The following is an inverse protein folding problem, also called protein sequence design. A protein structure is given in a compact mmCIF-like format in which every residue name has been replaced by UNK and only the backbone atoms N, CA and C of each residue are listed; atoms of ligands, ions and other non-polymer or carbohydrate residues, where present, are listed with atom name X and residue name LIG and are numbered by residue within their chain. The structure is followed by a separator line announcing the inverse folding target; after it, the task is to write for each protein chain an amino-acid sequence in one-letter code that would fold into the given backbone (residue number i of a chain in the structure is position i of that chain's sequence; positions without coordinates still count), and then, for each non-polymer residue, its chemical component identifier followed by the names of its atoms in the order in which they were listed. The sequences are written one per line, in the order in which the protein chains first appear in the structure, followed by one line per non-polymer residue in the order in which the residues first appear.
data_IF_492378334538
#
_entry.id   IF_492378334538
#
_cell.length_a   1.000
_cell.length_b   1.000
_cell.length_c   1.000
_cell.angle_alpha   90.00
_cell.angle_beta   90.00
_cell.angle_gamma   90.00
#
_symmetry.space_group_name_H-M   'P 1'
#
loop_
_entity.id
_entity.type
_entity.pdbx_description
1 polymer ?
#
# COMPACT_ATOMS: atom_id res chain seq x y z
N UNK A 1 15.46 12.65 -0.05
CA UNK A 1 15.07 12.51 1.48
C UNK A 1 13.54 12.47 1.69
N UNK A 2 13.10 11.80 2.31
CA UNK A 2 11.56 11.46 2.85
C UNK A 2 11.41 12.98 3.82
N UNK A 3 9.93 13.31 3.95
CA UNK A 3 9.68 14.75 4.36
C UNK A 3 9.83 14.97 5.38
N UNK A 4 10.60 15.85 6.08
CA UNK A 4 10.56 15.53 7.38
C UNK A 4 9.19 15.90 8.56
N UNK A 5 8.95 14.97 9.66
CA UNK A 5 7.88 14.92 9.97
C UNK A 5 7.23 15.60 10.88
N UNK A 6 5.71 16.96 11.08
CA UNK A 6 5.22 17.21 12.42
C UNK A 6 5.81 16.66 13.69
N UNK A 7 6.86 18.04 14.82
CA UNK A 7 6.55 17.34 15.81
C UNK A 7 4.87 17.46 16.63
N UNK A 8 4.90 16.90 17.54
CA UNK A 8 3.95 16.32 18.70
C UNK A 8 3.37 17.44 19.16
N UNK A 9 3.93 18.50 19.23
CA UNK A 9 3.36 19.48 19.60
C UNK A 9 2.34 20.22 18.67
N UNK A 10 3.40 20.46 17.57
CA UNK A 10 2.10 20.72 16.35
C UNK A 10 0.98 20.42 16.12
N UNK A 11 1.22 19.01 15.81
CA UNK A 11 0.00 18.09 16.09
C UNK A 11 -1.36 18.31 17.23
N UNK A 12 -0.56 18.73 18.54
CA UNK A 12 -1.13 18.44 19.80
C UNK A 12 -1.95 19.89 19.40
N UNK A 13 -1.45 21.02 18.99
CA UNK A 13 -2.19 22.33 18.86
C UNK A 13 -3.17 22.38 17.99
N UNK A 14 -3.01 21.71 16.93
CA UNK A 14 -3.83 21.42 15.58
C UNK A 14 -5.26 20.85 16.16
N UNK A 15 -4.78 20.08 16.70
CA UNK A 15 -5.93 19.31 17.21
C UNK A 15 -6.80 20.16 18.30
N UNK A 16 -6.50 20.60 19.03
CA UNK A 16 -6.85 21.50 20.32
C UNK A 16 -7.88 22.63 19.15
N UNK A 17 -6.68 23.22 18.23
CA UNK A 17 -7.43 24.38 17.69
C UNK A 17 -8.81 23.64 16.55
N UNK A 18 -9.12 22.84 16.26
CA UNK A 18 -10.09 22.11 15.87
C UNK A 18 -11.17 21.74 16.35
N UNK A 19 -11.15 22.02 17.64
CA UNK A 19 -12.13 21.92 18.67
C UNK A 19 -11.77 20.43 19.99
N UNK A 20 -11.10 19.59 19.55
CA UNK A 20 -10.76 18.46 20.15
C UNK A 20 -9.78 18.63 21.70
N UNK A 21 -10.23 17.72 22.72
CA UNK A 21 -9.71 17.51 23.45
C UNK A 21 -8.59 16.59 23.94
N UNK A 22 -7.13 16.69 23.09
CA UNK A 22 -6.75 15.17 22.94
C UNK A 22 -5.76 15.23 24.48
N UNK A 23 -6.11 13.90 25.12
CA UNK A 23 -5.01 14.16 26.05
C UNK A 23 -3.55 13.89 25.27
N UNK A 24 -2.34 12.96 26.44
CA UNK A 24 -1.47 12.85 25.77
C UNK A 24 -1.20 12.39 24.42
N UNK A 25 -0.42 12.21 23.35
CA UNK A 25 -0.27 11.77 22.15
C UNK A 25 0.75 10.51 22.77
N UNK A 26 0.82 9.31 22.36
CA UNK A 26 1.84 8.14 22.23
C UNK A 26 2.06 7.76 21.11
N UNK A 27 3.00 7.65 20.52
CA UNK A 27 3.66 7.10 19.70
C UNK A 27 3.16 6.10 18.90
N UNK A 28 3.47 5.71 17.67
CA UNK A 28 2.65 4.17 17.21
C UNK A 28 3.93 4.29 16.59
N UNK A 29 3.96 2.72 15.88
CA UNK A 29 4.79 2.30 14.36
C UNK A 29 4.78 3.64 13.82
N UNK A 30 5.49 4.13 12.82
CA UNK A 30 5.07 4.80 12.15
C UNK A 30 6.08 4.51 10.52
N UNK A 31 5.40 4.93 9.28
CA UNK A 31 5.76 4.94 7.97
C UNK A 31 6.94 5.91 7.65
N UNK A 32 7.29 5.90 6.82
CA UNK A 32 8.46 6.55 6.27
C UNK A 32 7.82 8.24 6.08
N UNK A 33 6.42 7.87 5.30
CA UNK A 33 5.78 9.14 4.32
C UNK A 33 5.06 9.83 5.52
N UNK A 34 4.73 9.38 6.96
CA UNK A 34 3.83 9.62 7.72
C UNK A 34 4.41 9.46 9.07
N UNK A 35 4.15 10.28 11.01
CA UNK A 35 4.10 9.94 11.94
C UNK A 35 2.52 9.95 12.34
N UNK A 36 2.31 8.59 13.08
CA UNK A 36 0.84 8.27 14.25
C UNK A 36 1.16 8.43 15.46
N UNK A 37 -0.06 8.73 16.27
CA UNK A 37 0.06 9.12 17.32
C UNK A 37 -1.66 8.40 17.83
N UNK A 38 -1.60 7.24 18.86
CA UNK A 38 -2.80 7.06 19.95
C UNK A 38 -3.26 8.58 20.73
N UNK A 39 -4.48 8.43 20.61
CA UNK A 39 -4.83 9.37 21.98
C UNK A 39 -6.23 9.45 22.19
N UNK A 40 -6.73 9.89 23.53
CA UNK A 40 -7.96 9.71 24.09
C UNK A 40 -8.83 11.13 24.04
N UNK A 41 -10.02 11.26 22.89
CA UNK A 41 -10.67 12.49 23.28
C UNK A 41 -11.78 12.35 23.53
N UNK A 42 -12.40 12.65 24.63
CA UNK A 42 -13.50 12.80 25.49
C UNK A 42 -14.07 11.06 25.52
N UNK A 43 -13.14 10.76 25.74
CA UNK A 43 -13.21 8.63 26.12
C UNK A 43 -12.86 7.93 24.85
N UNK A 44 -12.89 8.20 23.86
CA UNK A 44 -12.48 7.20 22.69
C UNK A 44 -11.38 7.24 22.05
N UNK A 45 -11.20 6.37 22.16
CA UNK A 45 -9.38 5.61 21.44
C UNK A 45 -9.01 5.98 20.01
N UNK A 46 -8.66 7.15 19.70
CA UNK A 46 -8.45 8.07 18.40
C UNK A 46 -7.01 7.69 17.84
N UNK A 47 -6.72 7.74 16.69
CA UNK A 47 -5.12 7.94 16.32
C UNK A 47 -5.26 8.77 15.37
N UNK A 48 -4.18 9.96 14.91
CA UNK A 48 -3.60 10.81 14.15
C UNK A 48 -2.47 10.38 13.78
N UNK A 49 -2.54 10.61 12.31
CA UNK A 49 -1.42 10.61 11.59
C UNK A 49 -1.20 11.78 11.00
N UNK A 50 0.18 12.04 10.90
CA UNK A 50 0.47 13.63 10.04
C UNK A 50 1.73 13.15 9.09
N UNK A 51 1.53 13.83 7.98
CA UNK A 51 2.41 13.92 7.08
C UNK A 51 2.23 14.70 5.87
N UNK A 52 3.04 14.65 4.57
CA UNK A 52 3.20 16.05 3.61
C UNK A 52 2.12 16.04 2.74
N UNK A 53 1.69 14.42 2.49
CA UNK A 53 0.77 14.50 1.57
C UNK A 53 -1.00 14.49 1.87
N UNK A 54 -1.26 15.15 1.57
CA UNK A 54 -3.20 15.21 1.61
C UNK A 54 -3.59 13.65 0.92
N UNK A 55 -2.88 13.79 0.41
CA UNK A 55 -3.93 12.85 -0.92
C UNK A 55 -4.11 11.62 0.32
N UNK A 56 -2.89 11.38 0.44
CA UNK A 56 -3.11 9.87 1.42
C UNK A 56 -4.07 9.77 2.24
N UNK A 57 -4.09 10.79 2.92
CA UNK A 57 -5.56 10.82 4.54
C UNK A 57 -6.48 10.68 2.92
N UNK A 58 -6.78 11.44 2.29
CA UNK A 58 -7.73 11.40 1.22
C UNK A 58 -8.40 10.15 0.74
N UNK A 59 -7.39 9.29 0.31
CA UNK A 59 -7.04 7.90 -0.10
C UNK A 59 -7.62 7.31 1.15
N UNK A 60 -7.50 7.33 2.34
CA UNK A 60 -7.86 6.38 3.18
C UNK A 60 -9.66 6.58 3.27
N UNK A 61 -9.72 8.23 3.33
CA UNK A 61 -11.21 8.80 3.64
C UNK A 61 -12.05 7.89 2.89
N UNK A 62 -11.59 7.77 1.29
CA UNK A 62 -12.46 7.46 0.18
C UNK A 62 -12.53 5.93 0.58
N UNK A 63 -11.24 5.24 0.70
CA UNK A 63 -11.31 3.34 1.18
C UNK A 63 -12.45 3.27 2.36
N UNK A 64 -12.91 4.04 2.55
CA UNK A 64 -14.21 3.90 3.87
C UNK A 64 -14.98 3.38 2.91
N UNK A 65 -16.03 3.45 1.75
CA UNK A 65 -16.73 3.14 0.83
C UNK A 65 -16.67 1.69 0.71
N UNK A 66 -15.64 1.04 0.66
CA UNK A 66 -15.53 -0.19 0.36
C UNK A 66 -15.11 -1.31 1.64
N UNK A 67 -15.58 -0.60 2.60
CA UNK A 67 -15.27 -1.12 4.57
C UNK A 67 -16.28 -2.12 4.38
N UNK A 68 -16.14 -3.63 4.55
CA UNK A 68 -16.79 -4.42 5.06
C UNK A 68 -16.38 -5.08 6.61
N UNK A 69 -16.78 -6.41 6.92
CA UNK A 69 -16.63 -6.98 7.97
C UNK A 69 -15.64 -7.89 7.08
N UNK A 70 -15.29 -8.23 6.09
CA UNK A 70 -13.99 -8.75 5.69
C UNK A 70 -12.99 -7.82 5.31
N UNK A 71 -13.30 -6.37 4.99
CA UNK A 71 -12.39 -5.55 4.77
C UNK A 71 -12.31 -4.40 5.60
N UNK A 72 -12.14 -4.52 7.23
CA UNK A 72 -12.33 -3.41 8.42
C UNK A 72 -11.57 -1.89 7.82
N UNK A 73 -11.92 -1.20 6.62
CA UNK A 73 -11.27 0.09 7.12
C UNK A 73 -11.61 0.87 7.77
N UNK A 74 -10.76 1.49 8.53
CA UNK A 74 -10.92 2.49 9.89
C UNK A 74 -11.91 4.00 9.21
N UNK A 75 -12.58 4.27 10.27
CA UNK A 75 -13.32 5.64 9.65
C UNK A 75 -12.08 6.53 10.19
N UNK A 76 -12.20 7.38 8.98
CA UNK A 76 -11.50 8.86 9.28
C UNK A 76 -12.52 9.72 9.11
N UNK A 77 -12.14 10.46 10.59
CA UNK A 77 -12.83 11.10 11.10
C UNK A 77 -13.26 12.68 10.80
N UNK A 78 -11.83 13.34 10.48
CA UNK A 78 -11.06 14.32 10.27
C UNK A 78 -9.59 14.53 9.14
N UNK A 79 -10.18 15.20 8.43
CA UNK A 79 -8.27 15.57 7.86
C UNK A 79 -8.40 16.94 7.92
N UNK A 80 -6.65 17.83 8.11
CA UNK A 80 -6.51 19.07 8.36
C UNK A 80 -5.15 19.14 8.40
N UNK A 81 -5.05 20.64 8.27
CA UNK A 81 -3.78 21.39 7.83
C UNK A 81 -2.71 21.25 8.83
N UNK A 82 -1.22 21.39 8.95
CA UNK A 82 -0.71 21.90 9.59
C UNK A 82 0.48 22.88 9.06
N UNK A 83 1.62 23.67 9.88
CA UNK A 83 2.21 24.80 9.69
C UNK A 83 3.38 23.80 8.57
N UNK A 84 3.46 24.50 7.54
CA UNK A 84 4.77 24.80 6.41
C UNK A 84 4.10 23.47 5.72
N UNK A 85 2.95 23.33 5.01
CA UNK A 85 2.29 22.62 4.32
C UNK A 85 1.84 21.15 4.40
N UNK A 86 1.64 20.42 5.68
CA UNK A 86 1.74 19.18 6.15
C UNK A 86 0.17 19.50 6.48
N UNK A 87 -0.38 17.88 6.64
CA UNK A 87 -1.53 17.65 7.04
C UNK A 87 -1.80 16.90 7.74
N UNK A 88 -2.84 16.27 8.19
CA UNK A 88 -3.04 15.08 9.36
C UNK A 88 -4.64 14.66 9.20
N UNK A 89 -4.35 13.10 9.60
CA UNK A 89 -5.55 12.58 9.37
C UNK A 89 -6.35 12.60 11.02
N UNK A 90 -7.48 12.14 11.68
CA UNK A 90 -7.89 11.63 12.79
C UNK A 90 -9.30 10.28 12.16
N UNK A 91 -8.49 9.17 12.35
CA UNK A 91 -9.39 8.12 12.34
C UNK A 91 -9.37 7.26 13.79
N UNK A 92 -10.43 6.68 13.59
CA UNK A 92 -11.29 5.39 14.91
C UNK A 92 -9.50 4.46 14.99
N UNK A 93 -9.25 4.75 16.18
CA UNK A 93 -8.65 3.24 16.86
C UNK A 93 -8.84 1.61 16.58
N UNK A 94 -8.44 1.05 15.80
CA UNK A 94 -8.57 -0.29 15.26
C UNK A 94 -7.92 -0.85 16.84
N UNK A 95 -8.85 -2.12 17.26
CA UNK A 95 -8.26 -3.24 18.48
C UNK A 95 -7.19 -3.56 18.42
N UNK A 96 -6.20 -3.39 19.32
CA UNK A 96 -4.99 -3.80 19.16
C UNK A 96 -5.06 -5.71 19.24
N UNK A 97 -3.69 -5.40 18.02
CA UNK A 97 -3.49 -7.23 17.46
C UNK A 97 -2.58 -6.96 17.08
N UNK A 98 -2.13 -8.39 16.55
CA UNK A 98 -0.57 -9.12 15.85
C UNK A 98 -0.85 -7.95 14.09
N UNK A 99 0.36 -7.67 14.01
CA UNK A 99 0.72 -7.64 12.62
C UNK A 99 0.37 -8.40 11.23
N UNK A 100 -0.01 -8.32 10.23
CA UNK A 100 -0.17 -9.66 9.30
C UNK A 100 0.79 -10.08 9.24
N UNK A 101 2.02 -9.38 8.69
CA UNK A 101 3.40 -9.72 8.33
C UNK A 101 4.33 -10.34 9.46
N UNK A 102 3.81 -10.28 10.53
CA UNK A 102 4.86 -10.85 11.72
C UNK A 102 4.20 -12.23 12.20
N UNK A 103 3.16 -12.21 11.52
CA UNK A 103 2.03 -13.96 11.60
C UNK A 103 3.10 -15.13 11.35
N UNK A 104 3.41 -15.97 12.11
CA UNK A 104 3.99 -17.20 11.73
C UNK A 104 3.29 -18.59 12.08
N UNK A 105 3.66 -19.85 11.50
CA UNK A 105 2.91 -20.96 11.64
C UNK A 105 1.44 -21.04 11.87
N UNK A 106 1.12 -21.51 13.00
CA UNK A 106 -0.38 -21.26 13.44
C UNK A 106 -0.94 -20.58 13.37
N UNK A 107 -0.52 -19.28 13.88
CA UNK A 107 -1.31 -17.92 14.19
C UNK A 107 -1.61 -16.96 12.38
N UNK A 108 -0.38 -17.86 11.63
CA UNK A 108 -0.89 -17.22 10.06
C UNK A 108 -1.64 -18.45 9.17
N UNK A 109 -1.42 -19.45 9.90
CA UNK A 109 -2.79 -20.57 9.17
C UNK A 109 -3.94 -20.37 9.67
N UNK A 110 -4.19 -19.80 10.67
CA UNK A 110 -5.77 -19.77 11.23
C UNK A 110 -6.11 -17.87 11.03
N UNK A 111 -5.34 -17.06 10.14
CA UNK A 111 -5.19 -16.21 9.68
C UNK A 111 -5.81 -16.18 8.28
N UNK A 112 -5.20 -17.11 7.72
CA UNK A 112 -5.16 -17.55 6.04
C UNK A 112 -6.82 -17.28 5.09
N UNK A 113 -7.46 -17.36 5.62
CA UNK A 113 -8.98 -17.75 5.72
C UNK A 113 -9.71 -16.61 5.75
N UNK A 114 -9.15 -15.68 6.59
CA UNK A 114 -9.63 -14.47 6.59
C UNK A 114 -8.39 -13.19 5.49
N UNK A 115 -7.73 -13.57 5.03
CA UNK A 115 -7.03 -13.16 4.01
C UNK A 115 -7.74 -13.68 2.61
N UNK A 116 -8.09 -14.64 2.63
CA UNK A 116 -8.70 -14.84 1.43
C UNK A 116 -10.10 -14.18 0.71
N UNK A 117 -10.56 -13.88 2.27
CA UNK A 117 -12.12 -12.89 2.08
C UNK A 117 -11.93 -11.40 1.85
N UNK A 118 -10.70 -10.97 2.41
CA UNK A 118 -10.08 -9.82 2.24
C UNK A 118 -9.45 -9.43 1.12
N UNK A 119 -8.91 -10.78 -0.06
CA UNK A 119 -9.10 -10.57 -1.99
C UNK A 119 -10.25 -10.67 -1.99
N UNK A 120 -11.11 -11.45 -1.77
CA UNK A 120 -12.54 -11.25 -2.18
C UNK A 120 -13.39 -10.23 -2.29
N UNK A 121 -13.20 -9.40 -1.48
CA UNK A 121 -14.18 -8.30 -0.92
C UNK A 121 -13.31 -7.08 -1.54
N UNK A 122 -11.92 -7.28 -1.76
CA UNK A 122 -11.65 -6.53 -2.80
C UNK A 122 -12.50 -6.63 -4.01
N UNK A 123 -11.99 -7.64 -4.61
CA UNK A 123 -12.44 -8.14 -6.36
C UNK A 123 -14.09 -7.95 -6.74
N UNK A 124 -14.50 -7.73 -5.33
CA UNK A 124 -15.72 -8.19 -5.32
C UNK A 124 -17.01 -6.46 -5.15
N UNK A 125 -15.78 -5.59 -5.10
CA UNK A 125 -16.13 -4.26 -4.35
C UNK A 125 -16.41 -3.52 -5.70
N UNK A 126 -17.97 -2.32 -5.20
CA UNK A 126 -18.62 -1.70 -5.68
C UNK A 126 -17.92 -0.56 -6.36
N UNK A 127 -17.32 -0.69 -7.25
CA UNK A 127 -16.38 0.48 -7.89
C UNK A 127 -17.54 1.27 -8.80
N UNK A 128 -18.67 1.42 -9.16
CA UNK A 128 -19.50 2.37 -9.58
C UNK A 128 -19.64 3.81 -9.02
N UNK A 129 -19.89 4.79 -10.11
CA UNK A 129 -18.94 6.11 -9.69
C UNK A 129 -18.10 6.69 -9.53
N UNK A 130 -17.41 5.70 -9.98
CA UNK A 130 -15.39 6.01 -10.42
C UNK A 130 -15.14 5.93 -11.60
N UNK A 131 -13.83 6.17 -12.24
CA UNK A 131 -13.59 5.83 -13.31
C UNK A 131 -12.01 5.39 -13.27
N UNK A 132 -11.87 4.76 -14.60
CA UNK A 132 -10.38 5.26 -14.92
C UNK A 132 -8.97 3.81 -13.94
N UNK A 133 -8.01 3.69 -14.58
CA UNK A 133 -7.02 2.37 -14.17
C UNK A 133 -5.88 3.52 -13.32
N UNK A 134 -5.36 3.00 -12.56
CA UNK A 134 -3.85 3.18 -11.67
C UNK A 134 -4.36 3.66 -10.31
N UNK A 135 -3.59 4.53 -9.77
CA UNK A 135 -3.24 5.09 -8.83
C UNK A 135 -4.54 6.19 -8.56
N UNK A 136 -5.26 6.00 -7.45
CA UNK A 136 -6.40 6.72 -7.31
C UNK A 136 -6.08 8.74 -6.91
N UNK A 137 -7.18 9.52 -7.59
CA UNK A 137 -7.51 10.93 -7.22
C UNK A 137 -7.94 10.95 -5.47
N UNK A 138 -8.35 11.86 -5.30
CA UNK A 138 -8.78 12.20 -3.90
C UNK A 138 -10.20 11.86 -4.28
N UNK A 139 -11.03 11.82 -5.42
CA UNK A 139 -12.15 11.74 -5.57
C UNK A 139 -12.64 10.45 -6.13
N UNK A 140 -11.37 9.41 -6.02
CA UNK A 140 -11.46 7.57 -6.37
C UNK A 140 -11.43 7.80 -7.52
N UNK A 141 -10.67 8.15 -8.46
CA UNK A 141 -10.77 8.03 -10.10
C UNK A 141 -9.25 8.02 -10.61
N UNK A 142 -8.75 6.63 -11.16
CA UNK A 142 -7.62 6.46 -12.34
C UNK A 142 -7.37 7.50 -13.23
N UNK A 143 -6.36 7.54 -13.42
CA UNK A 143 -5.57 8.26 -14.71
C UNK A 143 -5.87 7.89 -16.17
N UNK A 144 -5.51 6.56 -16.09
CA UNK A 144 -5.30 6.14 -17.11
C UNK A 144 -6.80 4.93 -17.79
N UNK A 145 -6.90 4.77 -18.88
CA UNK A 145 -8.03 4.75 -20.06
C UNK A 145 -8.00 2.69 -19.61
N UNK A 146 -6.61 2.19 -19.48
CA UNK A 146 -6.50 0.95 -19.18
C UNK A 146 -5.27 0.46 -18.26
N UNK A 147 -5.79 -1.26 -17.28
CA UNK A 147 -4.69 -1.56 -16.89
C UNK A 147 -3.46 -1.72 -17.10
N UNK A 148 -3.42 -1.81 -18.69
CA UNK A 148 -2.40 -2.19 -19.27
C UNK A 148 -1.32 -0.82 -19.40
N UNK A 149 -2.08 0.27 -19.42
CA UNK A 149 -1.61 2.06 -19.59
C UNK A 149 -1.11 2.32 -18.09
N UNK A 150 -2.00 1.66 -16.91
CA UNK A 150 -1.33 2.29 -15.88
C UNK A 150 -0.06 1.33 -15.24
N UNK A 151 -0.02 0.02 -15.87
CA UNK A 151 1.04 -0.89 -15.33
C UNK A 151 2.44 0.12 -16.07
N UNK A 152 2.19 0.72 -16.78
CA UNK A 152 3.55 1.35 -17.83
C UNK A 152 3.71 3.15 -17.08
N UNK A 153 3.06 3.02 -16.50
CA UNK A 153 3.58 4.68 -15.69
C UNK A 153 4.73 4.12 -14.90
N UNK A 154 5.00 2.91 -14.22
CA UNK A 154 6.14 2.62 -13.54
C UNK A 154 7.55 3.16 -14.48
N UNK A 155 7.38 2.96 -15.57
CA UNK A 155 8.38 3.36 -16.55
C UNK A 155 9.08 5.05 -16.21
N UNK A 156 8.32 5.90 -16.45
CA UNK A 156 7.70 7.44 -15.80
C UNK A 156 8.40 7.60 -14.73
N UNK A 157 9.05 8.98 -14.58
CA UNK A 157 9.50 9.87 -13.61
C UNK A 157 8.09 10.62 -12.84
N UNK A 158 8.17 10.14 -11.38
CA UNK A 158 6.52 10.67 -11.04
C UNK A 158 7.25 11.79 -10.42
N UNK A 159 7.65 12.79 -10.92
CA UNK A 159 8.05 14.00 -10.77
C UNK A 159 8.06 14.92 -8.86
N UNK A 160 7.41 14.37 -8.32
CA UNK A 160 6.86 14.55 -7.11
C UNK A 160 7.46 14.23 -6.14
N UNK A 161 7.16 12.36 -6.22
CA UNK A 161 7.06 11.86 -5.02
C UNK A 161 8.17 11.30 -5.05
N UNK A 162 8.96 10.57 -6.52
CA UNK A 162 10.07 9.88 -6.41
C UNK A 162 11.36 10.54 -7.13
N UNK A 163 12.05 11.81 -7.20
CA UNK A 163 12.00 13.00 -8.44
C UNK A 163 13.82 12.49 -8.32
N UNK A 164 14.10 12.08 -10.05
CA UNK A 164 15.36 11.89 -10.07
C UNK A 164 15.99 10.62 -9.57
N UNK A 165 14.56 9.83 -9.32
CA UNK A 165 14.94 8.36 -9.13
C UNK A 165 15.66 7.42 -10.14
N UNK A 166 15.29 7.88 -11.62
CA UNK A 166 16.44 7.53 -13.00
C UNK A 166 17.97 7.36 -12.60
N UNK A 167 18.15 8.66 -12.48
CA UNK A 167 19.80 9.56 -12.34
C UNK A 167 20.17 8.54 -11.10
N UNK A 168 19.19 8.36 -10.61
CA UNK A 168 20.20 7.56 -9.05
C UNK A 168 20.08 6.57 -9.02
N UNK A 169 19.41 5.25 -10.11
CA UNK A 169 19.22 4.10 -10.74
C UNK A 169 20.75 3.70 -11.37
N UNK A 170 20.78 4.64 -12.39
CA UNK A 170 22.03 4.86 -13.27
C UNK A 170 23.08 5.15 -12.88
N UNK A 171 22.94 5.74 -11.70
CA UNK A 171 24.49 5.53 -11.05
C UNK A 171 24.80 4.49 -9.70
N UNK A 172 23.81 3.96 -9.69
CA UNK A 172 23.87 2.73 -8.53
C UNK A 172 24.94 1.85 -8.73
N UNK A 173 25.43 1.09 -7.64
CA UNK A 173 26.27 -0.39 -8.24
C UNK A 173 25.34 -1.41 -8.85
N UNK A 174 23.93 -1.25 -8.71
CA UNK A 174 23.33 -2.54 -9.95
C UNK A 174 23.12 -1.82 -11.11
N UNK A 175 23.36 -0.36 -11.37
CA UNK A 175 23.32 0.21 -12.83
C UNK A 175 21.58 0.19 -13.05
N UNK A 176 20.94 0.31 -14.20
CA UNK A 176 19.42 0.31 -15.09
C UNK A 176 19.22 -0.74 -15.49
N UNK A 177 20.36 -1.12 -16.35
CA UNK A 177 20.10 -2.24 -17.14
C UNK A 177 19.20 -3.48 -16.90
N UNK A 178 19.02 -4.23 -15.73
CA UNK A 178 18.40 -4.83 -15.30
C UNK A 178 17.04 -4.28 -15.23
N UNK A 179 16.76 -3.24 -14.83
CA UNK A 179 15.34 -2.80 -14.59
C UNK A 179 15.03 -2.65 -16.22
N UNK A 180 15.28 -2.11 -17.32
CA UNK A 180 15.22 -2.06 -18.41
C UNK A 180 14.55 -2.72 -18.83
N UNK A 181 15.52 -4.16 -18.52
CA UNK A 181 15.47 -5.47 -19.28
C UNK A 181 13.88 -6.53 -18.18
N UNK A 182 13.28 -6.03 -17.07
CA UNK A 182 12.10 -6.43 -15.97
C UNK A 182 10.81 -5.13 -17.31
N UNK A 183 11.11 -3.95 -17.40
CA UNK A 183 10.30 -3.19 -18.26
C UNK A 183 10.36 -3.60 -19.03
N UNK A 184 10.89 -3.96 -20.12
CA UNK A 184 11.00 -4.55 -21.42
C UNK A 184 9.82 -5.89 -21.88
N UNK A 185 9.58 -6.38 -20.26
CA UNK A 185 9.14 -7.77 -20.14
C UNK A 185 7.55 -7.07 -19.58
N UNK A 186 7.57 -6.33 -18.43
CA UNK A 186 6.02 -5.74 -18.67
C UNK A 186 5.34 -5.04 -19.68
N UNK A 187 6.13 -4.46 -20.01
CA UNK A 187 5.39 -4.05 -21.35
C UNK A 187 4.86 -5.09 -22.42
N UNK A 188 5.32 -6.34 -22.75
CA UNK A 188 5.09 -6.98 -23.56
C UNK A 188 3.61 -8.52 -22.93
N UNK A 189 3.41 -8.13 -21.73
CA UNK A 189 2.46 -8.99 -20.92
C UNK A 189 1.65 -7.77 -20.66
N UNK A 190 1.78 -6.09 -20.49
CA UNK A 190 0.74 -5.07 -19.98
C UNK A 190 -0.45 -5.02 -21.35
N UNK A 191 -0.03 -5.74 -22.49
CA UNK A 191 -0.53 -5.39 -23.73
C UNK A 191 -1.73 -6.21 -23.86
N UNK A 192 -1.67 -7.71 -23.07
CA UNK A 192 -2.52 -8.78 -23.19
C UNK A 192 -3.37 -8.18 -21.33
N UNK A 193 -3.00 -7.39 -20.50
CA UNK A 193 -3.57 -7.30 -19.19
C UNK A 193 -5.18 -7.50 -19.09
N UNK A 194 -5.76 -7.88 -18.42
CA UNK A 194 -7.20 -7.91 -17.88
C UNK A 194 -8.01 -6.69 -18.37
N UNK A 195 -9.24 -6.79 -18.43
CA UNK A 195 -9.76 -5.01 -18.34
C UNK A 195 -10.10 -5.47 -17.08
N UNK A 196 -10.38 -6.35 -16.11
CA UNK A 196 -10.89 -6.44 -14.91
C UNK A 196 -10.39 -4.69 -13.87
N UNK A 197 -11.65 -4.68 -12.92
CA UNK A 197 -11.50 -3.47 -12.80
C UNK A 197 -11.81 -3.69 -11.20
N UNK A 198 -10.98 -3.48 -10.08
CA UNK A 198 -11.13 -3.60 -8.52
C UNK A 198 -10.43 -3.32 -8.19
N UNK A 199 -10.07 -1.86 -6.70
CA UNK A 199 -9.89 -1.95 -5.42
C UNK A 199 -8.59 -2.45 -5.49
N UNK A 200 -7.23 -2.11 -5.25
CA UNK A 200 -5.85 -2.90 -5.09
C UNK A 200 -5.59 -1.63 -3.96
N UNK A 201 -4.93 -2.40 -3.01
CA UNK A 201 -4.72 -1.82 -1.64
C UNK A 201 -2.65 -1.54 -2.10
N UNK A 202 -2.34 -2.59 -2.90
CA UNK A 202 -0.86 -2.25 -3.11
C UNK A 202 0.17 -1.72 -2.47
N UNK A 203 -0.25 -2.51 -0.71
CA UNK A 203 0.65 -2.14 0.17
C UNK A 203 0.40 -3.51 1.78
N UNK A 204 -0.19 -4.67 1.55
CA UNK A 204 -0.74 -5.51 2.35
C UNK A 204 0.08 -5.81 3.00
N UNK A 205 1.36 -5.79 3.37
CA UNK A 205 2.35 -6.22 3.92
C UNK A 205 2.60 -4.89 4.83
N UNK A 206 3.83 -4.81 5.70
CA UNK A 206 4.34 -3.41 5.63
C UNK A 206 3.65 -2.39 6.95
N UNK A 207 3.13 -3.77 7.49
CA UNK A 207 2.04 -2.91 9.08
C UNK A 207 1.16 -2.17 8.79
N UNK A 208 0.12 -2.85 7.83
CA UNK A 208 -0.89 -2.04 6.64
C UNK A 208 -2.27 -2.45 7.50
N UNK A 209 -2.07 -4.00 7.98
CA UNK A 209 -3.18 -5.07 7.93
C UNK A 209 -3.13 -5.82 9.63
N UNK A 210 -3.78 -5.35 10.46
CA UNK A 210 -3.93 -5.95 11.78
C UNK A 210 -4.97 -7.06 11.67
N UNK A 211 -4.40 -7.89 13.00
CA UNK A 211 -4.92 -9.79 13.30
C UNK A 211 -5.37 -9.91 14.50
N UNK A 212 -6.74 -10.22 14.63
CA UNK A 212 -6.84 -10.70 16.27
C UNK A 212 -7.21 -12.88 16.27
N UNK A 213 -6.70 -13.07 16.49
CA UNK A 213 -6.68 -14.65 16.11
C UNK A 213 -7.14 -15.45 14.51
N UNK A 214 -7.97 -15.32 14.32
CA UNK A 214 -8.53 -15.38 13.27
C UNK A 214 -9.49 -14.87 11.80
N UNK A 215 -9.02 -13.01 12.76
CA UNK A 215 -9.93 -12.73 11.66
C UNK A 215 -9.32 -10.74 11.92
N UNK A 216 -9.33 -10.47 10.51
CA UNK A 216 -9.08 -9.17 10.30
C UNK A 216 -10.33 -7.78 10.86
N UNK A 217 -9.09 -7.58 11.89
CA UNK A 217 -9.38 -5.79 12.46
C UNK A 217 -9.18 -4.53 12.31
N UNK A 218 -8.41 -4.30 11.12
CA UNK A 218 -7.59 -3.41 10.96
C UNK A 218 -7.38 -3.47 9.11
N UNK A 219 -7.34 -2.63 8.29
CA UNK A 219 -6.86 -2.29 7.01
C UNK A 219 -6.80 -1.22 6.69
N UNK A 220 -5.61 -0.35 6.80
CA UNK A 220 -5.19 1.05 6.34
C UNK A 220 -4.02 1.21 6.26
N UNK A 221 -3.80 2.93 5.73
CA UNK A 221 -3.02 3.07 4.79
C UNK A 221 -3.30 2.55 3.05
N UNK A 222 -4.13 3.79 2.60
CA UNK A 222 -4.61 2.90 1.06
C UNK A 222 -3.45 4.51 0.40
N UNK A 223 -2.50 4.86 0.90
CA UNK A 223 -1.77 5.81 -0.05
C UNK A 223 -1.68 4.93 -1.17
N UNK A 224 -1.06 3.87 -1.37
CA UNK A 224 -0.70 3.41 -2.70
C UNK A 224 -1.66 2.55 -3.25
N UNK A 225 -3.32 3.18 -2.97
CA UNK A 225 -4.21 2.28 -3.42
C UNK A 225 -4.65 2.85 -5.47
N UNK A 226 -4.60 1.70 -5.78
CA UNK A 226 -5.16 1.62 -7.33
C UNK A 226 -6.26 0.91 -8.16
N UNK A 227 -6.86 1.39 -8.67
CA UNK A 227 -7.54 0.76 -9.38
C UNK A 227 -7.05 -0.33 -10.80
N UNK A 228 -7.54 -1.59 -10.66
CA UNK A 228 -6.72 -2.67 -11.83
C UNK A 228 -7.10 -4.17 -11.46
N UNK A 229 -6.13 -4.97 -11.72
CA UNK A 229 -6.54 -6.41 -11.95
C UNK A 229 -6.51 -6.78 -10.24
N UNK A 230 -7.30 -7.49 -9.99
CA UNK A 230 -8.00 -8.36 -8.79
C UNK A 230 -6.38 -9.92 -8.12
N UNK A 231 -5.75 -9.71 -8.79
CA UNK A 231 -5.04 -10.72 -8.72
C UNK A 231 -3.74 -9.79 -7.69
N UNK A 232 -3.53 -8.57 -8.13
CA UNK A 232 -2.11 -7.44 -7.77
C UNK A 232 -1.61 -7.77 -6.09
N UNK A 233 -2.68 -7.61 -5.05
CA UNK A 233 -2.77 -7.82 -4.31
C UNK A 233 -2.36 -9.44 -3.51
N UNK A 234 -2.75 -10.05 -4.36
CA UNK A 234 -2.03 -11.54 -4.05
C UNK A 234 -0.50 -11.49 -4.74
N UNK A 235 -0.37 -10.87 -6.01
CA UNK A 235 0.81 -10.61 -6.75
C UNK A 235 2.02 -9.96 -5.12
N UNK A 236 1.48 -9.23 -4.63
CA UNK A 236 1.94 -8.37 -3.91
C UNK A 236 2.36 -9.18 -2.43
N UNK A 237 1.51 -10.18 -2.07
CA UNK A 237 2.00 -10.98 -1.35
C UNK A 237 3.31 -11.96 -1.51
N UNK A 238 2.48 -12.71 -2.78
CA UNK A 238 3.77 -13.66 -3.44
C UNK A 238 4.70 -12.74 -3.36
N UNK A 239 5.46 -11.69 -3.86
CA UNK A 239 6.66 -11.06 -4.37
C UNK A 239 7.17 -10.73 -3.00
N UNK A 240 6.84 -10.42 -1.78
CA UNK A 240 7.37 -9.78 -0.50
C UNK A 240 7.22 -11.09 0.19
N UNK A 241 6.75 -12.36 0.37
CA UNK A 241 6.48 -13.22 1.14
C UNK A 241 8.50 -14.35 1.42
N UNK A 242 9.37 -13.73 0.91
CA UNK A 242 10.78 -14.06 1.22
C UNK A 242 11.32 -13.53 1.98
N UNK A 243 10.84 -12.21 2.08
CA UNK A 243 11.47 -11.36 3.40
C UNK A 243 10.38 -11.53 4.84
N UNK A 244 9.65 -12.07 4.92
CA UNK A 244 8.77 -12.88 5.91
C UNK A 244 8.62 -13.90 6.24
N UNK A 245 9.39 -14.65 7.23
CA UNK A 245 9.57 -15.97 7.90
C UNK A 245 8.14 -17.13 7.27
N UNK A 246 7.08 -16.21 8.11
CA UNK A 246 5.81 -17.25 7.95
C UNK A 246 5.47 -17.55 6.51
N UNK A 247 5.78 -16.43 5.61
CA UNK A 247 4.83 -16.15 4.56
C UNK A 247 5.70 -17.26 3.35
N UNK A 248 7.17 -17.81 3.32
CA UNK A 248 7.65 -17.92 2.35
C UNK A 248 7.07 -19.53 2.63
N UNK A 249 6.47 -20.14 3.14
CA UNK A 249 6.07 -21.59 3.14
C UNK A 249 4.56 -21.57 2.89
N UNK A 250 3.86 -20.54 2.66
CA UNK A 250 2.61 -20.34 2.34
C UNK A 250 2.13 -20.39 0.45
N UNK A 251 1.16 -21.07 0.08
CA UNK A 251 1.41 -21.36 -1.39
C UNK A 251 0.34 -19.78 -1.45
N UNK A 252 0.32 -19.01 -1.72
CA UNK A 252 -0.40 -17.69 -2.25
C UNK A 252 -1.58 -18.20 -3.30
N UNK A 253 -1.12 -19.15 -4.36
CA UNK A 253 -1.46 -19.02 -5.72
C UNK A 253 -2.77 -19.95 -5.37
N UNK A 254 -2.65 -20.64 -4.07
CA UNK A 254 -3.91 -20.98 -3.07
C UNK A 254 -5.05 -20.67 -3.13
N UNK A 255 -4.37 -19.16 -2.65
CA UNK A 255 -5.22 -17.93 -2.18
C UNK A 255 -6.33 -17.47 -3.15
N UNK A 256 -5.63 -17.96 -4.74
CA UNK A 256 -6.50 -17.20 -5.63
C UNK A 256 -6.50 -18.05 -6.73
N UNK A 257 -7.01 -19.43 -6.68
CA UNK A 257 -7.21 -20.46 -7.28
C UNK A 257 -8.23 -20.38 -8.01
N UNK A 258 -9.35 -19.50 -7.91
CA UNK A 258 -10.28 -19.39 -8.87
C UNK A 258 -10.09 -18.00 -9.72
N UNK A 259 -9.04 -17.56 -9.97
CA UNK A 259 -8.56 -16.27 -10.56
C UNK A 259 -8.38 -16.95 -11.86
N UNK A 260 -8.49 -16.41 -13.08
CA UNK A 260 -7.95 -17.24 -14.58
C UNK A 260 -6.61 -16.13 -14.64
N UNK A 261 -5.78 -17.44 -15.60
CA UNK A 261 -4.96 -17.14 -15.71
C UNK A 261 -3.68 -16.80 -14.49
N UNK A 262 -4.31 -17.27 -13.46
CA UNK A 262 -3.54 -16.64 -12.25
C UNK A 262 -1.75 -16.10 -12.37
N UNK A 263 -1.14 -17.67 -12.54
CA UNK A 263 0.27 -17.55 -12.74
C UNK A 263 0.56 -16.24 -13.37
N UNK A 264 0.01 -15.90 -14.57
CA UNK A 264 0.55 -15.02 -15.59
C UNK A 264 0.17 -13.94 -15.09
N UNK A 265 -0.36 -13.68 -14.18
CA UNK A 265 -0.90 -12.28 -14.03
C UNK A 265 -0.69 -11.91 -13.03
N UNK A 266 0.18 -12.79 -11.51
CA UNK A 266 0.94 -12.84 -10.71
C UNK A 266 2.32 -12.43 -11.15
N UNK A 267 2.83 -13.13 -12.04
CA UNK A 267 3.99 -12.72 -13.06
C UNK A 267 3.86 -10.90 -13.52
N UNK A 268 3.20 -10.79 -14.12
CA UNK A 268 2.53 -9.25 -14.86
C UNK A 268 2.73 -8.31 -13.84
N UNK A 269 1.59 -7.94 -12.57
CA UNK A 269 1.82 -7.68 -11.07
C UNK A 269 3.30 -7.58 -10.68
N UNK A 270 3.60 -8.80 -10.47
CA UNK A 270 4.94 -9.00 -9.59
C UNK A 270 5.92 -7.89 -10.39
N UNK A 271 6.31 -8.10 -11.95
CA UNK A 271 7.27 -7.07 -12.63
C UNK A 271 7.16 -5.82 -12.17
N UNK A 272 5.53 -5.18 -12.21
CA UNK A 272 5.29 -3.46 -11.84
C UNK A 272 5.59 -3.72 -10.26
N UNK A 273 5.25 -4.18 -9.52
CA UNK A 273 5.74 -4.19 -8.20
C UNK A 273 7.48 -4.25 -7.76
N UNK A 274 8.21 -4.80 -8.38
CA UNK A 274 9.65 -5.07 -8.22
C UNK A 274 9.91 -3.46 -9.11
N UNK A 275 9.58 -3.27 -10.04
CA UNK A 275 9.54 -1.66 -11.03
C UNK A 275 9.64 -0.77 -10.18
N UNK A 276 8.30 -0.64 -9.28
CA UNK A 276 8.18 0.47 -8.50
C UNK A 276 8.81 0.53 -7.67
N UNK A 277 9.68 -0.61 -6.85
CA UNK A 277 10.00 -0.67 -5.41
C UNK A 277 11.65 -0.50 -5.84
N UNK A 278 11.74 -0.50 -6.74
CA UNK A 278 13.45 -0.21 -7.71
C UNK A 278 13.43 1.09 -7.88
N UNK A 279 12.43 1.89 -8.38
CA UNK A 279 12.55 2.87 -8.28
C UNK A 279 12.46 3.94 -7.04
N UNK A 280 11.81 3.27 -6.00
CA UNK A 280 11.73 4.22 -4.70
C UNK A 280 12.86 3.67 -3.93
N UNK A 281 13.57 2.59 -4.09
CA UNK A 281 14.78 2.22 -3.42
C UNK A 281 16.00 2.78 -3.66
N UNK A 282 15.84 3.83 -5.20
CA UNK A 282 16.95 3.95 -5.89
C UNK A 282 16.53 5.77 -5.32
N UNK A 283 15.46 5.89 -4.97
CA UNK A 283 15.40 7.64 -4.45
C UNK A 283 15.80 7.89 -3.16
N UNK A 284 15.85 6.26 -2.21
CA UNK A 284 16.06 6.64 -1.11
C UNK A 284 17.55 5.76 -0.54
N UNK A 285 18.29 5.40 -2.07
CA UNK A 285 19.57 5.14 -1.65
C UNK A 285 19.53 3.68 -1.35
N UNK A 286 19.16 3.04 -1.25
CA UNK A 286 18.81 1.38 -0.32
C UNK A 286 19.37 0.28 -1.27
N UNK A 287 20.83 0.98 -1.34
CA UNK A 287 21.50 -0.49 -2.47
C UNK A 287 21.10 -1.84 -1.92
N UNK A 288 21.27 -2.40 -1.17
CA UNK A 288 21.25 -3.22 -0.56
C UNK A 288 19.79 -4.21 -0.57
N UNK A 289 18.93 -3.35 -0.30
CA UNK A 289 17.73 -3.18 -0.59
C UNK A 289 17.25 -3.79 -2.46
N UNK A 290 17.64 -2.77 -3.03
CA UNK A 290 17.73 -2.68 -4.84
C UNK A 290 18.39 -3.56 -5.35
N UNK A 291 19.24 -4.24 -4.97
CA UNK A 291 20.44 -5.16 -5.39
C UNK A 291 19.12 -6.75 -5.08
N UNK A 292 18.52 -6.82 -3.72
CA UNK A 292 17.70 -8.27 -3.31
C UNK A 292 16.35 -7.64 -4.66
N UNK A 293 15.95 -6.93 -3.95
CA UNK A 293 14.18 -7.23 -5.04
C UNK A 293 14.49 -6.79 -6.51
N UNK A 294 15.87 -6.75 -7.23
CA UNK A 294 16.70 -6.46 -8.71
C UNK A 294 15.88 -8.04 -8.68
N UNK A 295 17.05 -9.06 -7.95
CA UNK A 295 17.02 -10.35 -8.20
C UNK A 295 15.47 -11.38 -8.22
N UNK A 296 15.32 -10.68 -7.23
CA UNK A 296 13.45 -11.11 -7.25
C UNK A 296 12.57 -10.60 -8.34
N UNK A 297 12.64 -9.65 -8.69
CA UNK A 297 11.60 -9.24 -9.86
C UNK A 297 12.33 -9.67 -11.38
N UNK A 298 13.44 -10.17 -11.44
CA UNK A 298 14.38 -11.01 -12.36
C UNK A 298 13.72 -12.57 -12.47
N UNK A 299 13.66 -13.25 -11.28
CA UNK A 299 13.19 -14.32 -11.09
C UNK A 299 11.60 -14.75 -10.88
N UNK A 300 10.85 -13.90 -11.56
CA UNK A 300 9.48 -13.69 -12.26
C UNK A 300 9.35 -14.14 -13.58
N UNK A 301 10.69 -14.10 -14.37
CA UNK A 301 10.84 -14.28 -15.48
C UNK A 301 11.54 -15.72 -15.87
N UNK A 302 11.62 -16.57 -15.06
CA UNK A 302 12.23 -18.23 -15.06
C UNK A 302 11.46 -18.71 -15.05
#
# INVERSE_FOLDING_TARGET
MPPQHPDETIVLDALRANGRRPGRLTPLAGGEWSRAYAFSDDGRELVVRAGAYVEDFEKDRFAMRFASPDLPVPRVLEIGGLPGGRHYAVSERVPPGEWLEDLEGRALDDALPAIGRLLAALREADTSGTTGYGSWDPAGNGPNGSWGEALLEVGNDPGDRLPGWRTKLESSPTGAGRYDDALAALEALAAEAPDERCPIHADLLHRNVVVDGPRLTGVFDWGCAMYGDGAYDLAWLHFWSPWHPGWDAIDVLELGRDIPDLERRIVTCGLHIGLANLAYQAFTERWDDLDATTRRTLALLD
#
